data_IF_414153039194
#
_entry.id   IF_414153039194
#
_cell.length_a   1.000
_cell.length_b   1.000
_cell.length_c   1.000
_cell.angle_alpha   90.00
_cell.angle_beta   90.00
_cell.angle_gamma   90.00
#
_symmetry.space_group_name_H-M   'P 1'
#
loop_
_entity.id
_entity.type
_entity.pdbx_description
1 polymer ?
#
# COMPACT_ATOMS: atom_id res chain seq x y z
N UNK A 1 -18.31 7.31 -19.15
CA UNK A 1 -17.68 6.27 -18.09
C UNK A 1 -16.24 5.70 -18.91
N UNK A 2 -15.27 6.09 -18.62
CA UNK A 2 -14.16 5.04 -18.90
C UNK A 2 -14.07 3.58 -18.05
N UNK A 3 -14.38 2.56 -18.59
CA UNK A 3 -14.04 1.17 -18.13
C UNK A 3 -12.50 0.76 -17.89
N UNK A 4 -12.10 0.59 -17.01
CA UNK A 4 -10.70 -0.14 -16.60
C UNK A 4 -10.82 -0.82 -17.25
N UNK A 5 -9.23 -0.74 -18.34
CA UNK A 5 -8.37 -1.78 -18.95
C UNK A 5 -8.44 -3.15 -18.38
N UNK A 6 -8.51 -4.48 -18.60
CA UNK A 6 -7.77 -5.38 -18.27
C UNK A 6 -6.77 -5.50 -17.02
N UNK A 7 -5.57 -4.62 -17.64
CA UNK A 7 -4.24 -3.88 -17.50
C UNK A 7 -4.82 -3.58 -16.17
N UNK A 8 -5.57 -2.38 -16.00
CA UNK A 8 -5.68 -1.16 -14.60
C UNK A 8 -6.35 -2.90 -13.51
N UNK A 9 -7.21 -3.42 -14.20
CA UNK A 9 -7.97 -4.44 -13.46
C UNK A 9 -6.82 -5.23 -12.79
N UNK A 10 -5.76 -5.80 -13.72
CA UNK A 10 -4.68 -7.00 -12.97
C UNK A 10 -3.47 -6.33 -11.98
N UNK A 11 -3.49 -4.97 -12.41
CA UNK A 11 -2.40 -3.70 -11.18
C UNK A 11 -3.59 -3.80 -9.82
N UNK A 12 -4.70 -3.20 -10.12
CA UNK A 12 -5.24 -3.05 -8.89
C UNK A 12 -5.77 -4.70 -7.78
N UNK A 13 -5.43 -5.76 -8.74
CA UNK A 13 -6.01 -6.99 -8.35
C UNK A 13 -4.39 -7.46 -7.05
N UNK A 14 -3.18 -6.98 -7.64
CA UNK A 14 -2.23 -7.34 -7.18
C UNK A 14 -1.64 -6.24 -5.81
N UNK A 15 -2.01 -5.33 -6.09
CA UNK A 15 -1.88 -4.08 -4.79
C UNK A 15 -3.37 -4.88 -4.06
N UNK A 16 -3.90 -4.99 -4.19
CA UNK A 16 -4.94 -5.90 -2.70
C UNK A 16 -4.53 -6.89 -2.77
N UNK A 17 -3.73 -7.61 -3.41
CA UNK A 17 -2.96 -8.89 -2.79
C UNK A 17 -2.10 -8.70 -1.45
N UNK A 18 -1.24 -7.56 -1.83
CA UNK A 18 0.24 -7.13 -1.42
C UNK A 18 -0.50 -6.42 0.17
N UNK A 19 -1.54 -5.53 0.17
CA UNK A 19 -2.46 -5.26 0.89
C UNK A 19 -3.05 -6.10 1.79
N UNK A 20 -3.54 -7.60 1.59
CA UNK A 20 -4.24 -8.58 2.33
C UNK A 20 -2.75 -9.24 2.59
N UNK A 21 -2.35 -9.75 2.21
CA UNK A 21 -0.63 -10.53 2.84
C UNK A 21 -0.36 -8.93 4.33
N UNK A 22 0.22 -8.03 4.11
CA UNK A 22 0.37 -7.20 5.24
C UNK A 22 0.03 -6.82 5.99
N UNK A 23 -1.61 -6.91 5.52
CA UNK A 23 -2.65 -6.31 7.23
C UNK A 23 -2.50 -8.35 7.61
N UNK A 24 -2.57 -9.32 7.39
CA UNK A 24 -2.94 -10.64 7.36
C UNK A 24 -1.44 -10.57 8.70
N UNK A 25 -0.48 -10.50 8.05
CA UNK A 25 0.95 -10.61 8.93
C UNK A 25 1.00 -9.82 9.95
N UNK A 26 0.71 -8.08 9.85
CA UNK A 26 0.78 -6.70 10.30
C UNK A 26 2.24 -6.19 10.47
N UNK A 27 2.72 -6.92 9.08
CA UNK A 27 3.74 -6.52 8.49
C UNK A 27 4.19 -5.57 7.21
N UNK A 28 5.15 -4.96 7.34
CA UNK A 28 5.13 -3.60 6.37
C UNK A 28 5.59 -4.56 5.24
N UNK A 29 4.72 -4.19 4.00
CA UNK A 29 4.69 -4.68 2.56
C UNK A 29 6.58 -4.60 2.11
N UNK A 30 7.15 -3.34 2.37
CA UNK A 30 8.68 -3.52 1.84
C UNK A 30 9.58 -3.78 2.47
N UNK A 31 9.57 -3.58 3.79
CA UNK A 31 10.36 -4.02 4.53
C UNK A 31 10.38 -5.51 5.30
N UNK A 32 9.14 -5.96 5.52
CA UNK A 32 8.66 -6.90 6.60
C UNK A 32 8.80 -6.86 7.94
N UNK A 33 9.27 -5.83 8.14
CA UNK A 33 9.06 -5.12 9.58
C UNK A 33 7.45 -5.00 10.11
N UNK A 34 7.42 -4.99 11.77
CA UNK A 34 5.69 -4.60 12.10
C UNK A 34 5.12 -3.32 11.50
N UNK A 35 4.21 -3.39 11.05
CA UNK A 35 3.76 -2.65 10.82
C UNK A 35 3.65 -1.04 11.87
N UNK A 36 3.96 0.39 11.77
CA UNK A 36 3.61 1.05 12.40
C UNK A 36 2.39 1.58 13.23
N UNK A 37 2.27 2.79 13.82
CA UNK A 37 0.93 3.02 14.59
C UNK A 37 0.89 4.37 14.77
N UNK A 38 0.05 4.74 14.11
CA UNK A 38 -0.61 6.54 14.25
C UNK A 38 -0.59 6.86 16.17
N UNK A 39 -0.18 8.28 16.18
CA UNK A 39 -0.32 8.60 17.56
C UNK A 39 -2.01 8.11 17.56
N UNK A 40 -2.93 8.29 17.03
CA UNK A 40 -4.37 7.82 17.52
C UNK A 40 -4.20 6.19 17.75
N UNK A 41 -3.61 5.11 17.63
CA UNK A 41 -3.44 4.09 17.99
C UNK A 41 -3.95 2.94 16.84
N UNK A 42 -4.42 4.25 15.63
CA UNK A 42 -4.33 3.03 14.40
C UNK A 42 -3.46 2.95 13.69
N UNK A 43 -3.45 1.30 13.00
CA UNK A 43 -2.30 0.96 12.09
C UNK A 43 -1.60 1.22 10.86
N UNK A 44 -0.80 1.69 10.31
CA UNK A 44 -0.05 2.23 9.78
C UNK A 44 -0.04 1.07 8.66
N UNK A 45 0.32 1.15 7.02
CA UNK A 45 0.40 0.46 6.34
C UNK A 45 1.85 0.39 6.15
N UNK A 46 2.94 1.34 6.51
CA UNK A 46 4.34 0.72 6.36
C UNK A 46 4.53 0.89 7.96
N UNK A 47 5.93 0.55 7.68
CA UNK A 47 7.04 0.27 9.58
C UNK A 47 7.22 2.27 10.08
N UNK A 48 6.64 2.84 9.24
CA UNK A 48 7.01 4.25 9.49
C UNK A 48 8.15 4.83 9.63
N UNK A 49 9.15 4.32 8.31
CA UNK A 49 10.03 4.77 8.16
C UNK A 49 9.70 5.32 6.46
N UNK A 50 10.33 6.62 6.15
CA UNK A 50 10.02 7.58 5.56
C UNK A 50 9.97 7.04 3.95
N UNK A 51 11.12 6.27 3.78
CA UNK A 51 11.70 5.41 2.40
C UNK A 51 10.77 4.58 2.59
N UNK A 52 10.19 3.28 3.54
CA UNK A 52 8.81 2.75 3.19
C UNK A 52 7.76 2.75 2.60
N UNK A 53 7.34 4.32 3.10
CA UNK A 53 6.32 5.13 2.51
C UNK A 53 6.33 5.74 1.29
N UNK A 54 7.22 6.13 0.71
CA UNK A 54 7.83 6.30 -0.31
C UNK A 54 7.81 5.58 -1.31
N UNK A 55 8.31 4.27 -0.99
CA UNK A 55 8.17 3.16 -1.96
C UNK A 55 6.83 2.75 -1.97
N UNK A 56 6.10 2.90 -1.17
CA UNK A 56 4.61 2.27 -0.83
C UNK A 56 3.73 2.91 -2.00
N UNK A 57 4.14 4.43 -1.80
CA UNK A 57 3.38 5.19 -2.75
C UNK A 57 3.52 5.49 -3.84
N UNK A 58 4.74 4.51 -4.62
CA UNK A 58 4.91 4.48 -6.19
C UNK A 58 4.76 2.97 -6.48
N UNK A 59 4.10 2.38 -5.57
CA UNK A 59 3.34 0.89 -5.95
C UNK A 59 1.88 1.44 -5.51
N UNK A 60 1.44 2.02 -5.07
CA UNK A 60 -0.47 2.75 -4.73
C UNK A 60 0.05 3.83 -5.78
N UNK A 61 -1.24 3.49 -7.01
CA UNK A 61 -1.57 4.48 -8.17
C UNK A 61 -2.22 5.42 -7.41
N UNK A 62 -2.90 5.29 -6.42
CA UNK A 62 -3.56 6.90 -6.18
C UNK A 62 -2.19 7.87 -5.59
N UNK A 63 -0.82 7.57 -6.03
CA UNK A 63 -0.17 8.63 -5.60
C UNK A 63 0.33 9.71 -6.90
N UNK A 64 -0.11 9.35 -8.45
CA UNK A 64 0.04 9.96 -9.50
C UNK A 64 -1.26 10.80 -9.98
N UNK A 65 -2.09 10.35 -8.34
CA UNK A 65 -3.36 11.47 -9.32
C UNK A 65 -3.89 12.61 -8.38
N UNK A 66 -2.82 13.33 -7.76
CA UNK A 66 -3.58 14.66 -7.55
C UNK A 66 -3.57 15.88 -8.56
N UNK A 67 -4.13 16.16 -9.07
CA UNK A 67 -4.79 17.25 -9.90
C UNK A 67 -3.53 18.53 -9.19
#
# INVERSE_FOLDING_TARGET
MASYTPRQYREQRRIQAIIGEANARQRCPICARPQGRWPSGAQRMTCGRAECYQKWLAIHPAAKEQP
#
